data_IF_508949781332
#
_entry.id   IF_508949781332
#
_cell.length_a   1.000
_cell.length_b   1.000
_cell.length_c   1.000
_cell.angle_alpha   90.00
_cell.angle_beta   90.00
_cell.angle_gamma   90.00
#
_symmetry.space_group_name_H-M   'P 1'
#
loop_
_entity.id
_entity.type
_entity.pdbx_description
1 polymer ?
#
# COMPACT_ATOMS: atom_id res chain seq x y z
N UNK A 1 7.42 -19.35 3.45
CA UNK A 1 6.46 -20.31 3.52
C UNK A 1 6.43 -21.25 2.59
N UNK A 2 6.03 -21.16 1.46
CA UNK A 2 5.58 -21.72 0.39
C UNK A 2 7.27 -23.06 -0.26
N UNK A 3 8.32 -22.37 -0.09
CA UNK A 3 9.57 -22.53 -0.29
C UNK A 3 10.07 -23.82 0.44
N UNK A 4 9.30 -23.36 2.10
CA UNK A 4 9.34 -24.80 3.33
C UNK A 4 8.64 -25.88 2.79
N UNK A 5 7.51 -25.54 2.48
CA UNK A 5 6.33 -26.16 2.37
C UNK A 5 6.65 -27.20 1.14
N UNK A 6 7.91 -26.98 -0.21
CA UNK A 6 7.69 -27.77 -1.45
C UNK A 6 9.12 -28.36 -1.05
N UNK A 7 9.83 -27.93 -0.18
CA UNK A 7 10.69 -28.90 0.11
C UNK A 7 10.53 -29.94 1.29
N UNK A 8 9.59 -29.74 2.20
CA UNK A 8 8.83 -31.10 2.78
C UNK A 8 8.29 -31.63 1.74
N UNK A 9 7.39 -31.49 0.67
CA UNK A 9 7.70 -32.45 -0.21
C UNK A 9 8.71 -32.82 -1.34
N UNK A 10 9.65 -32.55 -1.03
CA UNK A 10 10.82 -33.62 -1.56
C UNK A 10 11.13 -32.84 -3.16
N UNK A 11 10.81 -31.15 -3.19
CA UNK A 11 11.29 -30.54 -4.05
C UNK A 11 12.38 -29.72 -3.94
N UNK A 12 13.59 -29.58 -5.07
CA UNK A 12 14.67 -28.76 -5.02
C UNK A 12 14.14 -27.99 -5.16
N UNK A 13 14.59 -26.76 -4.46
CA UNK A 13 13.85 -25.31 -4.44
C UNK A 13 15.80 -24.74 -4.48
N UNK A 14 16.01 -23.86 -5.31
CA UNK A 14 17.15 -22.44 -5.45
C UNK A 14 16.86 -21.83 -4.75
N UNK A 15 17.83 -21.62 -3.46
CA UNK A 15 17.59 -20.70 -2.47
C UNK A 15 17.03 -19.07 -3.44
N UNK A 16 17.74 -18.85 -4.33
CA UNK A 16 18.54 -17.66 -4.99
C UNK A 16 19.07 -16.28 -3.88
N UNK A 17 19.24 -16.64 -2.80
CA UNK A 17 19.15 -15.67 -1.75
C UNK A 17 18.03 -15.25 -0.85
N UNK A 18 16.85 -15.30 -1.77
CA UNK A 18 15.90 -14.68 -1.24
C UNK A 18 14.79 -15.76 -0.47
N UNK A 19 15.20 -16.62 -0.15
CA UNK A 19 14.64 -17.79 0.96
C UNK A 19 15.32 -17.64 2.17
N UNK A 20 14.82 -18.23 3.14
CA UNK A 20 15.67 -18.32 4.52
C UNK A 20 15.88 -19.86 4.78
N UNK A 21 16.96 -20.10 4.87
CA UNK A 21 17.11 -21.93 4.97
C UNK A 21 16.29 -21.86 6.59
N UNK A 22 15.72 -23.28 6.69
CA UNK A 22 15.17 -23.60 8.06
C UNK A 22 16.41 -24.25 8.88
N UNK A 23 17.29 -24.49 8.41
CA UNK A 23 18.49 -24.80 9.42
C UNK A 23 19.41 -23.72 9.55
N UNK A 24 19.41 -22.90 9.21
CA UNK A 24 20.31 -21.71 9.29
C UNK A 24 20.00 -20.64 10.50
N UNK A 25 20.78 -20.93 11.64
CA UNK A 25 20.52 -19.83 12.68
C UNK A 25 20.15 -18.19 12.48
N UNK A 26 19.12 -18.21 12.82
CA UNK A 26 18.07 -16.92 12.68
C UNK A 26 19.08 -15.72 13.62
N UNK A 27 19.04 -14.66 12.32
CA UNK A 27 19.98 -13.44 12.70
C UNK A 27 18.90 -12.53 14.06
N UNK A 28 19.62 -11.90 14.84
CA UNK A 28 18.91 -11.33 15.40
C UNK A 28 18.46 -9.97 14.85
N UNK A 29 18.97 -9.43 14.51
CA UNK A 29 18.08 -8.43 13.32
C UNK A 29 16.83 -8.88 12.43
N UNK A 30 16.47 -10.31 12.38
CA UNK A 30 15.23 -10.73 12.01
C UNK A 30 13.84 -10.34 12.90
N UNK A 31 14.19 -10.50 14.10
CA UNK A 31 13.41 -10.23 15.44
C UNK A 31 13.12 -8.49 15.32
N UNK A 32 14.37 -7.80 14.81
CA UNK A 32 13.96 -6.32 15.44
C UNK A 32 12.62 -5.39 14.85
N UNK A 33 13.06 -4.58 15.40
CA UNK A 33 11.84 -3.61 15.60
C UNK A 33 11.88 -2.58 14.35
N UNK A 34 12.17 -2.57 13.24
CA UNK A 34 12.82 -1.61 12.43
C UNK A 34 12.28 -0.04 12.53
N UNK A 35 11.01 -0.38 13.08
CA UNK A 35 10.17 1.35 13.21
C UNK A 35 11.27 1.76 14.25
N UNK A 36 10.97 1.49 15.42
CA UNK A 36 11.82 2.04 16.37
C UNK A 36 13.72 2.36 16.32
N UNK A 37 14.11 1.33 15.57
CA UNK A 37 15.77 1.58 14.63
C UNK A 37 15.62 2.87 14.14
N UNK A 38 14.66 3.29 13.06
CA UNK A 38 14.73 3.98 12.23
C UNK A 38 13.54 5.47 12.87
N UNK A 39 13.06 5.48 13.50
CA UNK A 39 12.11 6.88 14.76
C UNK A 39 13.24 7.75 14.98
N UNK A 40 12.95 8.77 14.20
CA UNK A 40 14.16 10.32 14.67
C UNK A 40 12.59 11.03 15.63
N UNK A 41 13.44 11.61 16.39
CA UNK A 41 13.02 12.50 17.83
C UNK A 41 11.83 13.69 17.37
N UNK A 42 12.00 14.47 16.15
CA UNK A 42 10.96 14.82 15.06
C UNK A 42 9.77 14.38 14.85
N UNK A 43 8.36 13.90 15.55
CA UNK A 43 7.20 13.46 15.35
C UNK A 43 6.84 14.81 13.96
N UNK A 44 6.33 14.77 13.16
CA UNK A 44 5.34 15.23 12.32
C UNK A 44 3.85 15.03 13.13
N UNK A 45 3.48 16.00 13.39
CA UNK A 45 2.17 15.95 13.58
C UNK A 45 1.04 15.31 13.27
N UNK A 46 0.26 14.45 13.37
CA UNK A 46 -0.97 14.11 12.17
C UNK A 46 -1.91 15.09 11.94
N UNK A 47 -2.24 14.79 10.63
CA UNK A 47 -2.94 15.89 9.83
C UNK A 47 -4.40 15.44 10.28
N UNK A 48 -5.37 16.42 10.50
CA UNK A 48 -6.51 15.59 10.79
C UNK A 48 -7.49 15.17 9.72
N UNK A 49 -7.77 14.09 9.79
CA UNK A 49 -8.02 13.13 8.39
C UNK A 49 -9.73 13.65 7.65
N UNK A 50 -9.90 14.36 6.94
CA UNK A 50 -10.91 14.82 6.20
C UNK A 50 -11.98 13.06 5.84
N UNK A 51 -12.78 13.95 5.93
CA UNK A 51 -14.19 12.31 6.13
C UNK A 51 -13.78 12.35 4.11
N UNK A 52 -13.61 11.25 3.89
CA UNK A 52 -13.59 10.80 2.71
C UNK A 52 -14.95 9.48 2.21
N UNK A 53 -15.27 9.46 1.01
CA UNK A 53 -16.12 8.63 0.73
C UNK A 53 -15.76 7.15 0.97
N UNK A 54 -16.80 6.48 1.74
CA UNK A 54 -17.21 5.33 2.33
C UNK A 54 -17.87 4.22 1.32
N UNK A 55 -17.06 3.31 0.91
CA UNK A 55 -17.88 2.01 -0.01
C UNK A 55 -19.31 1.37 0.96
N UNK A 56 -20.53 1.42 0.59
CA UNK A 56 -21.48 0.96 1.15
C UNK A 56 -21.60 -0.43 0.58
N UNK A 57 -22.21 -1.81 1.12
CA UNK A 57 -22.88 -2.61 0.95
C UNK A 57 -23.41 -3.68 1.60
N UNK A 58 -23.85 -4.57 1.21
CA UNK A 58 -24.76 -6.16 1.68
C UNK A 58 -23.04 -6.66 2.68
N UNK A 59 -23.51 -7.06 3.78
CA UNK A 59 -22.39 -7.37 4.30
C UNK A 59 -23.13 -9.07 4.39
N UNK A 60 -22.04 -9.26 3.93
CA UNK A 60 -22.12 -11.40 3.88
C UNK A 60 -22.31 -11.99 4.92
N UNK A 61 -23.00 -12.95 5.11
CA UNK A 61 -23.45 -13.85 6.53
C UNK A 61 -21.62 -14.03 7.33
N UNK A 62 -22.22 -14.13 8.47
CA UNK A 62 -21.00 -13.96 9.70
C UNK A 62 -20.19 -15.26 8.93
N UNK A 63 -18.53 -15.10 9.33
CA UNK A 63 -17.74 -16.27 8.52
C UNK A 63 -17.83 -16.56 7.14
N UNK A 64 -18.40 -15.80 6.72
CA UNK A 64 -18.50 -15.92 4.96
C UNK A 64 -17.21 -15.11 4.54
N UNK A 65 -16.04 -15.39 3.82
CA UNK A 65 -15.86 -14.70 2.71
C UNK A 65 -15.48 -15.08 0.85
N UNK A 66 -15.82 -14.09 0.63
CA UNK A 66 -15.85 -13.42 -0.92
C UNK A 66 -14.44 -13.18 -1.38
N UNK A 67 -13.84 -13.80 -2.26
CA UNK A 67 -12.64 -13.45 -2.81
C UNK A 67 -12.90 -13.41 -4.50
N UNK A 68 -12.65 -12.34 -5.34
CA UNK A 68 -12.59 -12.23 -6.66
C UNK A 68 -10.96 -11.93 -7.00
N UNK A 69 -11.20 -13.03 -7.54
CA UNK A 69 -9.23 -12.92 -8.09
C UNK A 69 -9.38 -12.30 -9.91
N UNK A 70 -8.62 -11.09 -10.31
CA UNK A 70 -8.25 -11.23 -11.40
C UNK A 70 -7.02 -11.84 -12.13
N UNK A 71 -6.92 -12.38 -13.00
CA UNK A 71 -5.85 -12.63 -13.41
C UNK A 71 -5.56 -12.08 -15.05
N UNK A 72 -4.34 -11.79 -15.21
CA UNK A 72 -4.07 -10.69 -16.20
C UNK A 72 -2.39 -10.34 -16.44
N UNK A 73 -2.42 -10.32 -18.06
CA UNK A 73 -1.23 -10.42 -18.45
C UNK A 73 -0.27 -9.10 -17.71
N UNK A 74 1.34 -9.37 -16.98
CA UNK A 74 1.67 -8.67 -17.09
C UNK A 74 2.04 -7.44 -17.53
N UNK A 75 2.58 -8.00 -18.75
CA UNK A 75 3.26 -7.36 -20.32
C UNK A 75 2.11 -6.38 -20.83
N UNK A 76 0.61 -6.88 -20.59
CA UNK A 76 -0.22 -6.06 -21.54
C UNK A 76 -0.84 -4.54 -20.31
N UNK A 77 -0.84 -5.12 -18.96
CA UNK A 77 -0.51 -4.22 -18.47
C UNK A 77 0.36 -2.91 -18.25
N UNK A 78 1.55 -3.57 -18.15
CA UNK A 78 2.76 -2.86 -18.66
C UNK A 78 2.37 -1.86 -20.18
N UNK A 79 2.16 -2.73 -21.19
CA UNK A 79 2.10 -1.58 -22.22
C UNK A 79 0.94 -0.32 -21.57
N UNK A 80 -0.35 -0.59 -21.12
CA UNK A 80 -1.13 -0.10 -21.17
C UNK A 80 -0.17 1.41 -20.28
N UNK A 81 0.04 0.58 -19.13
CA UNK A 81 0.52 2.30 -17.99
C UNK A 81 1.74 2.90 -18.66
N UNK A 82 2.16 2.06 -19.75
CA UNK A 82 3.25 3.10 -20.20
C UNK A 82 2.86 4.29 -21.45
N UNK A 83 1.42 3.92 -21.77
CA UNK A 83 0.64 4.90 -22.27
C UNK A 83 0.76 6.53 -21.50
N UNK A 84 0.21 5.71 -20.85
CA UNK A 84 -0.23 7.16 -19.35
C UNK A 84 1.37 7.71 -18.74
N UNK A 85 2.49 6.85 -19.01
CA UNK A 85 3.79 7.43 -18.77
C UNK A 85 3.98 7.13 -16.84
N UNK A 86 3.03 5.83 -16.62
CA UNK A 86 2.89 5.32 -15.18
C UNK A 86 3.59 4.02 -14.81
N UNK A 87 3.95 4.24 -13.84
CA UNK A 87 4.32 2.37 -13.49
C UNK A 87 2.97 1.98 -13.19
N UNK A 88 2.76 0.38 -13.31
CA UNK A 88 2.07 -0.85 -12.99
C UNK A 88 1.15 0.00 -11.81
N UNK A 89 1.77 -0.04 -10.63
CA UNK A 89 1.19 0.34 -9.53
C UNK A 89 0.61 2.08 -9.69
N UNK A 90 1.11 2.65 -10.24
CA UNK A 90 0.36 4.14 -10.01
C UNK A 90 -0.68 3.69 -11.31
N UNK A 91 -0.72 2.99 -12.14
CA UNK A 91 -1.89 3.12 -13.65
C UNK A 91 -3.14 1.88 -12.64
N UNK A 92 -2.61 1.05 -11.48
CA UNK A 92 -3.91 0.21 -11.13
C UNK A 92 -4.45 1.12 -10.03
N UNK A 93 -3.50 1.95 -8.98
CA UNK A 93 -4.41 2.54 -8.27
C UNK A 93 -5.08 3.87 -8.93
N UNK A 94 -5.01 4.40 -9.99
CA UNK A 94 -5.97 5.47 -10.85
C UNK A 94 -6.90 4.42 -11.22
N UNK A 95 -6.67 3.16 -11.61
CA UNK A 95 -7.87 2.45 -11.84
C UNK A 95 -8.92 2.16 -10.78
N UNK A 96 -8.24 1.79 -9.47
CA UNK A 96 -9.00 1.49 -8.27
C UNK A 96 -10.53 3.38 -8.42
N UNK A 97 -9.13 4.09 -8.29
CA UNK A 97 -9.51 5.53 -7.96
C UNK A 97 -10.80 6.19 -8.57
N UNK A 98 -10.59 5.70 -10.20
CA UNK A 98 -11.86 6.14 -11.27
C UNK A 98 -12.76 5.20 -10.46
N UNK A 99 -12.57 3.99 -10.37
CA UNK A 99 -13.74 3.14 -10.50
C UNK A 99 -14.68 3.39 -9.19
N UNK A 100 -14.03 4.24 -7.58
CA UNK A 100 -14.71 4.66 -6.66
C UNK A 100 -15.39 5.67 -7.13
N UNK A 101 -14.74 6.50 -7.77
CA UNK A 101 -15.51 7.95 -8.47
C UNK A 101 -16.72 7.79 -8.98
N UNK A 102 -16.67 6.61 -10.13
CA UNK A 102 -18.12 6.38 -10.90
C UNK A 102 -18.80 6.31 -9.84
N UNK A 103 -18.44 4.97 -8.55
CA UNK A 103 -19.28 4.20 -7.59
C UNK A 103 -20.14 5.70 -7.35
N UNK A 104 -19.47 6.68 -6.60
CA UNK A 104 -20.20 7.51 -5.81
C UNK A 104 -20.68 7.83 -6.61
N UNK A 105 -20.77 8.64 -8.05
CA UNK A 105 -21.35 9.28 -8.91
C UNK A 105 -23.05 8.55 -8.71
N UNK A 106 -23.02 7.20 -8.51
CA UNK A 106 -23.93 6.81 -9.23
C UNK A 106 -24.72 6.29 -7.71
N UNK A 107 -24.26 6.89 -6.23
CA UNK A 107 -24.52 7.14 -4.83
C UNK A 107 -25.27 8.01 -5.05
N UNK A 108 -26.32 8.66 -5.55
CA UNK A 108 -27.45 9.68 -5.97
C UNK A 108 -27.64 10.69 -4.35
N UNK A 109 -27.78 9.45 -3.24
CA UNK A 109 -27.97 10.04 -2.00
C UNK A 109 -26.73 10.45 -1.29
N UNK A 110 -25.74 10.86 -1.79
CA UNK A 110 -24.17 10.83 -0.56
C UNK A 110 -24.03 12.11 -1.55
N UNK A 111 -23.70 13.13 -0.35
CA UNK A 111 -22.80 14.33 -0.31
C UNK A 111 -21.00 13.94 -1.07
N UNK A 112 -20.76 14.55 -2.37
CA UNK A 112 -19.65 14.34 -2.85
C UNK A 112 -18.43 14.55 -1.92
N UNK A 113 -17.29 13.44 -1.74
CA UNK A 113 -16.64 13.74 -1.06
C UNK A 113 -15.13 13.00 -1.70
N UNK A 114 -13.76 13.49 -0.91
CA UNK A 114 -12.69 13.20 -1.50
C UNK A 114 -12.72 11.25 -1.26
N UNK A 115 -12.02 10.54 -2.50
CA UNK A 115 -12.25 9.62 -2.74
C UNK A 115 -10.72 9.37 -2.70
N UNK A 116 -10.15 8.11 -1.42
CA UNK A 116 -9.28 8.26 -1.08
C UNK A 116 -9.02 6.54 -0.86
N UNK A 117 -7.51 5.70 -1.36
CA UNK A 117 -7.59 4.42 -1.41
C UNK A 117 -6.16 4.48 -0.60
N UNK A 118 -5.73 3.83 0.67
CA UNK A 118 -4.83 3.51 1.21
C UNK A 118 -3.93 2.18 -0.13
N UNK A 119 -2.16 2.69 0.05
CA UNK A 119 -1.22 1.97 -0.63
C UNK A 119 -0.24 1.25 0.34
N UNK A 120 0.21 -0.25 0.20
CA UNK A 120 1.18 0.10 1.42
C UNK A 120 2.42 -0.07 0.76
N UNK A 121 3.41 0.71 1.23
CA UNK A 121 4.92 1.24 0.28
C UNK A 121 6.41 0.41 1.62
N UNK A 122 6.52 -0.69 1.05
CA UNK A 122 7.73 -1.17 1.30
C UNK A 122 8.88 -0.44 2.18
N UNK A 123 9.07 -0.31 3.32
CA UNK A 123 10.08 0.51 3.83
C UNK A 123 11.51 0.08 3.82
N UNK A 124 11.55 -1.30 3.81
CA UNK A 124 12.81 -1.90 3.23
C UNK A 124 14.03 -1.37 2.39
N UNK A 125 12.86 -0.67 1.36
CA UNK A 125 13.38 -0.08 -0.22
C UNK A 125 14.08 1.17 0.53
N UNK A 126 13.96 2.02 1.02
CA UNK A 126 14.10 2.99 1.98
C UNK A 126 15.07 3.02 3.05
N UNK A 127 14.79 2.14 3.84
CA UNK A 127 15.65 1.63 5.44
C UNK A 127 16.03 0.43 5.71
N UNK A 128 16.92 0.01 4.73
CA UNK A 128 17.58 -1.56 4.87
C UNK A 128 17.63 -2.09 6.48
N UNK A 129 16.83 -3.36 6.73
CA UNK A 129 16.51 -4.35 7.40
C UNK A 129 16.58 -5.95 7.02
N UNK A 130 16.51 -6.38 8.15
CA UNK A 130 16.57 -7.79 7.84
C UNK A 130 15.19 -8.52 8.53
N UNK A 131 14.42 -7.40 9.38
CA UNK A 131 13.71 -7.77 9.96
C UNK A 131 12.44 -8.63 9.18
N UNK A 132 12.04 -9.56 9.85
CA UNK A 132 10.63 -10.28 9.65
C UNK A 132 9.24 -9.85 10.01
N UNK A 133 9.46 -9.24 10.70
CA UNK A 133 8.51 -8.51 11.21
C UNK A 133 7.75 -7.07 9.95
N UNK A 134 6.45 -6.78 10.28
CA UNK A 134 5.92 -6.11 9.88
C UNK A 134 6.55 -4.63 9.39
N UNK A 135 7.14 -4.12 8.59
CA UNK A 135 7.82 -3.50 8.19
C UNK A 135 7.29 -2.07 6.58
N UNK A 136 6.16 -1.75 7.10
CA UNK A 136 5.59 -0.95 5.63
C UNK A 136 4.69 0.38 6.34
N UNK A 137 4.59 1.13 5.62
CA UNK A 137 3.87 2.40 5.83
C UNK A 137 2.54 2.37 5.07
N UNK A 138 1.61 3.30 4.90
CA UNK A 138 0.54 3.53 4.44
C UNK A 138 1.12 5.18 3.44
N UNK A 139 0.83 5.30 2.35
CA UNK A 139 0.39 6.51 1.53
C UNK A 139 -0.98 6.38 0.89
N UNK A 140 -1.66 7.27 0.51
CA UNK A 140 -3.37 7.97 0.80
C UNK A 140 -3.30 8.89 -0.22
N UNK A 141 -3.43 7.85 -1.66
CA UNK A 141 -3.59 9.17 -2.71
C UNK A 141 -5.10 9.03 -2.91
N UNK A 142 -5.19 10.17 -3.39
CA UNK A 142 -7.00 11.25 -3.19
C UNK A 142 -7.43 12.00 -4.36
N UNK A 143 -8.78 11.53 -4.76
CA UNK A 143 -8.98 12.52 -5.70
C UNK A 143 -10.33 13.12 -5.01
N UNK A 144 -10.45 14.54 -5.50
CA UNK A 144 -11.50 15.24 -4.83
C UNK A 144 -12.47 15.59 -5.72
N UNK A 145 -13.92 14.66 -6.12
CA UNK A 145 -14.55 15.41 -7.08
C UNK A 145 -15.66 16.68 -6.95
N UNK A 146 -14.93 16.95 -5.91
CA UNK A 146 -15.79 18.69 -5.95
C UNK A 146 -15.07 19.70 -6.35
N UNK A 147 -13.76 19.60 -6.78
CA UNK A 147 -13.13 20.40 -7.81
C UNK A 147 -13.14 20.04 -9.21
N UNK A 148 -14.57 19.40 -9.41
CA UNK A 148 -15.15 19.27 -10.35
C UNK A 148 -14.76 17.81 -11.29
N UNK A 149 -14.88 17.48 -12.88
CA UNK A 149 -15.34 16.15 -13.03
C UNK A 149 -13.75 16.26 -13.63
N UNK A 150 -13.07 14.85 -13.43
CA UNK A 150 -11.90 14.35 -13.87
C UNK A 150 -11.97 13.24 -15.03
N UNK A 151 -11.21 13.17 -16.05
CA UNK A 151 -10.44 12.21 -16.94
C UNK A 151 -9.54 11.44 -16.46
N UNK A 152 -9.93 10.06 -16.80
CA UNK A 152 -8.75 8.89 -16.52
C UNK A 152 -7.25 9.18 -16.47
N UNK A 153 -7.04 10.23 -17.52
CA UNK A 153 -5.47 10.84 -17.46
C UNK A 153 -5.02 11.71 -16.60
N UNK A 154 -6.21 12.59 -16.02
CA UNK A 154 -6.11 13.86 -14.88
C UNK A 154 -5.55 13.05 -13.50
N UNK A 155 -6.65 11.41 -13.23
CA UNK A 155 -6.19 10.72 -12.21
C UNK A 155 -4.93 10.62 -12.20
N UNK A 156 -4.77 9.80 -13.53
CA UNK A 156 -3.35 8.89 -13.20
C UNK A 156 -1.71 10.35 -12.96
N UNK A 157 -1.95 11.26 -13.50
CA UNK A 157 -1.17 12.13 -12.97
C UNK A 157 -1.19 12.09 -11.60
N UNK A 158 -2.43 12.60 -11.19
CA UNK A 158 -1.69 12.94 -9.93
C UNK A 158 -1.71 11.91 -8.91
N UNK A 159 -2.15 10.76 -9.55
CA UNK A 159 -1.45 9.86 -8.40
C UNK A 159 0.35 9.60 -8.67
N UNK A 160 0.33 9.86 -10.00
CA UNK A 160 1.86 10.09 -10.11
C UNK A 160 2.64 10.80 -9.43
N UNK A 161 2.46 12.02 -9.38
CA UNK A 161 2.89 13.55 -8.70
C UNK A 161 2.59 13.13 -7.13
N UNK A 162 1.54 12.55 -6.62
CA UNK A 162 1.58 12.23 -5.37
C UNK A 162 2.45 11.08 -4.99
N UNK A 163 2.51 9.95 -5.77
CA UNK A 163 3.18 8.97 -5.34
C UNK A 163 4.83 9.69 -5.16
N UNK A 164 5.19 10.09 -6.47
CA UNK A 164 6.80 10.81 -6.11
C UNK A 164 6.80 11.85 -4.96
N UNK A 165 5.75 12.49 -4.86
CA UNK A 165 5.85 13.89 -3.26
C UNK A 165 6.19 12.99 -2.35
N UNK A 166 5.08 11.87 -1.62
CA UNK A 166 4.96 11.31 -0.48
C UNK A 166 5.97 9.97 -0.29
N UNK A 167 6.35 9.46 -1.86
CA UNK A 167 7.63 8.21 -1.49
C UNK A 167 8.96 8.45 -1.76
N UNK A 168 9.29 9.39 -0.64
CA UNK A 168 10.78 9.43 -0.13
C UNK A 168 10.97 8.80 1.23
N UNK A 169 12.73 9.25 1.54
CA UNK A 169 12.86 8.70 2.87
C UNK A 169 12.70 9.72 3.97
N UNK A 170 12.47 11.17 3.35
CA UNK A 170 12.06 12.22 4.71
C UNK A 170 10.66 12.00 4.79
N UNK A 171 9.60 11.83 4.00
CA UNK A 171 8.36 11.69 3.95
C UNK A 171 8.15 9.92 5.15
N UNK A 172 8.69 9.18 4.41
CA UNK A 172 8.27 7.56 5.13
C UNK A 172 9.10 7.76 6.38
N UNK A 173 10.01 8.89 6.60
CA UNK A 173 10.65 8.65 8.07
C UNK A 173 9.90 9.39 9.16
N UNK A 174 9.22 10.10 8.96
CA UNK A 174 8.21 11.08 9.56
C UNK A 174 7.15 10.10 10.12
N UNK A 175 6.51 9.56 8.79
CA UNK A 175 5.57 8.03 9.14
C UNK A 175 6.37 7.02 10.52
N UNK A 176 7.04 6.45 10.17
CA UNK A 176 8.00 5.85 11.00
C UNK A 176 8.20 6.14 12.18
N UNK A 177 8.36 7.66 12.84
CA UNK A 177 8.17 8.25 13.78
C UNK A 177 6.82 8.18 14.69
N UNK A 178 6.30 8.67 13.79
CA UNK A 178 4.57 8.82 14.20
C UNK A 178 4.10 6.97 14.85
N UNK A 179 4.46 6.34 13.57
CA UNK A 179 3.74 5.27 14.01
C UNK A 179 5.02 4.85 15.27
N UNK A 180 5.88 5.22 15.64
CA UNK A 180 7.34 4.09 17.00
C UNK A 180 6.17 5.21 17.91
N UNK A 181 6.06 6.40 18.06
CA UNK A 181 5.57 7.45 18.93
C UNK A 181 4.01 6.79 19.77
N UNK A 182 3.20 6.11 18.40
CA UNK A 182 1.73 6.01 18.88
C UNK A 182 2.22 4.50 19.90
N UNK A 183 3.05 3.37 19.01
CA UNK A 183 3.38 2.18 19.99
C UNK A 183 3.73 2.71 21.47
N UNK A 184 4.71 3.89 21.51
CA UNK A 184 4.92 4.02 22.85
C UNK A 184 3.75 4.61 23.99
N UNK A 185 2.97 5.06 23.36
CA UNK A 185 1.86 5.73 24.42
C UNK A 185 0.49 4.74 23.69
N UNK A 186 0.54 3.92 24.09
CA UNK A 186 -1.20 3.02 24.44
C UNK A 186 -2.14 4.20 24.79
N UNK A 187 -3.09 4.53 24.39
CA UNK A 187 -3.92 5.14 24.92
C UNK A 187 -4.83 4.17 25.88
#
# INVERSE_FOLDING_TARGET
VTAVYLRLLGHEISNGGFVLDVNETPDPEEFEDAYMRYANARVCPPRPAEKTYRVRGTQEPFYTLNVIDGIMSVSAVQKVAKQYQASITEYLNAVLLYSLLQKQEHDFHLRLRPVRIAMPVNLRRFFPSKTLRNFITMVYPSIDPRLGDYTFEEIVTQVHHYMRYYINSKFLRGDITTNASTQRNPL
#
